data_IF_503029282912
#
_entry.id   IF_503029282912
#
_cell.length_a   1.000
_cell.length_b   1.000
_cell.length_c   1.000
_cell.angle_alpha   90.00
_cell.angle_beta   90.00
_cell.angle_gamma   90.00
#
_symmetry.space_group_name_H-M   'P 1'
#
loop_
_entity.id
_entity.type
_entity.pdbx_description
1 polymer ?
#
# COMPACT_ATOMS: atom_id res chain seq x y z
N UNK A 1 -12.54 29.85 -3.44
CA UNK A 1 -12.30 28.69 -3.32
C UNK A 1 -10.82 27.51 -3.45
N UNK A 2 -10.17 27.81 -4.40
CA UNK A 2 -9.14 27.12 -4.93
C UNK A 2 -8.16 27.12 -4.61
N UNK A 3 -7.61 28.50 -3.73
CA UNK A 3 -6.65 28.93 -3.12
C UNK A 3 -6.41 28.08 -1.59
N UNK A 4 -7.74 27.66 -0.74
CA UNK A 4 -7.68 26.88 0.07
C UNK A 4 -7.52 25.80 -0.23
N UNK A 5 -8.20 25.29 -1.38
CA UNK A 5 -7.88 23.56 -1.74
C UNK A 5 -6.29 23.50 -1.63
N UNK A 6 -5.79 24.07 -2.44
CA UNK A 6 -4.56 24.19 -3.25
C UNK A 6 -3.16 24.20 -1.43
N UNK A 7 -3.76 25.31 -0.78
CA UNK A 7 -2.88 25.19 1.12
C UNK A 7 -3.68 23.58 1.32
N UNK A 8 -5.07 23.54 1.59
CA UNK A 8 -4.87 22.12 2.13
C UNK A 8 -4.25 21.14 1.03
N UNK A 9 -4.06 20.59 -0.05
CA UNK A 9 -2.84 19.68 -0.34
C UNK A 9 -1.68 19.95 -0.34
N UNK A 10 -1.43 21.25 -0.33
CA UNK A 10 0.24 21.42 0.49
C UNK A 10 0.68 20.88 1.59
N UNK A 11 -0.04 21.16 2.45
CA UNK A 11 -0.33 20.84 4.08
C UNK A 11 -0.08 19.10 3.75
N UNK A 12 -1.20 18.92 3.55
CA UNK A 12 -1.49 17.47 3.45
C UNK A 12 0.35 16.81 2.78
N UNK A 13 0.57 17.03 2.03
CA UNK A 13 1.67 16.89 1.32
C UNK A 13 2.97 16.31 2.27
N UNK A 14 3.19 17.53 2.84
CA UNK A 14 4.14 18.18 3.63
C UNK A 14 4.38 16.97 4.78
N UNK A 15 2.89 16.96 5.34
CA UNK A 15 2.61 16.32 6.71
C UNK A 15 3.03 14.82 5.90
N UNK A 16 2.13 13.95 5.11
CA UNK A 16 2.74 12.76 4.68
C UNK A 16 3.89 12.55 4.42
N UNK A 17 4.94 13.42 4.10
CA UNK A 17 6.75 13.43 3.47
C UNK A 17 7.05 13.23 5.53
N UNK A 18 7.02 14.24 6.22
CA UNK A 18 7.54 13.89 7.49
C UNK A 18 6.77 13.00 8.20
N UNK A 19 5.57 12.21 8.10
CA UNK A 19 5.19 11.01 9.24
C UNK A 19 5.55 9.72 8.45
N UNK A 20 5.75 9.72 7.03
CA UNK A 20 6.13 8.92 6.33
C UNK A 20 7.89 8.51 6.92
N UNK A 21 8.84 9.09 7.06
CA UNK A 21 9.74 9.03 7.41
C UNK A 21 9.78 7.95 8.65
N UNK A 22 9.13 8.62 10.11
CA UNK A 22 9.32 8.10 10.95
C UNK A 22 8.46 6.03 11.16
N UNK A 23 7.64 6.13 10.16
CA UNK A 23 6.75 5.13 9.91
C UNK A 23 7.80 4.35 9.13
N UNK A 24 8.28 4.66 8.41
CA UNK A 24 9.50 3.17 7.64
C UNK A 24 10.22 3.03 8.50
N UNK A 25 10.78 3.68 9.68
CA UNK A 25 11.76 3.51 10.41
C UNK A 25 11.20 2.31 11.33
N UNK A 26 9.91 2.22 11.82
CA UNK A 26 9.15 1.62 12.85
C UNK A 26 8.87 0.60 12.13
N UNK A 27 8.81 0.26 10.85
CA UNK A 27 8.44 -1.02 10.08
C UNK A 27 9.99 -1.39 9.50
N UNK A 28 11.14 -0.70 9.50
CA UNK A 28 12.39 -1.16 9.15
C UNK A 28 13.08 -1.78 10.39
N UNK A 29 12.70 -0.75 11.81
CA UNK A 29 13.33 -1.55 12.90
C UNK A 29 12.47 -3.34 13.41
N UNK A 30 10.92 -2.96 13.17
CA UNK A 30 10.27 -4.14 13.32
C UNK A 30 10.39 -5.47 12.36
N UNK A 31 11.13 -5.43 11.54
CA UNK A 31 11.66 -6.22 10.34
C UNK A 31 13.18 -6.75 10.82
N UNK A 32 13.85 -5.78 11.17
CA UNK A 32 15.41 -6.27 11.80
C UNK A 32 14.89 -6.93 13.30
N UNK A 33 13.88 -6.00 14.39
CA UNK A 33 14.27 -7.34 15.67
C UNK A 33 13.64 -8.79 14.65
N UNK A 34 12.43 -8.78 14.50
CA UNK A 34 12.02 -10.32 13.75
C UNK A 34 13.21 -10.78 12.99
N UNK A 35 13.87 -10.42 12.57
CA UNK A 35 15.07 -11.28 11.82
C UNK A 35 15.60 -11.96 12.64
N UNK A 36 16.26 -11.08 13.55
CA UNK A 36 17.23 -10.96 14.77
C UNK A 36 16.73 -12.18 15.35
N UNK A 37 15.56 -12.09 15.73
CA UNK A 37 14.78 -13.24 17.12
C UNK A 37 14.65 -14.67 16.09
N UNK A 38 14.31 -14.20 14.96
CA UNK A 38 14.32 -15.72 13.46
C UNK A 38 15.82 -16.35 13.78
N UNK A 39 16.87 -15.61 13.75
CA UNK A 39 17.89 -16.15 13.98
C UNK A 39 18.09 -16.81 15.44
N UNK A 40 17.72 -15.97 16.18
CA UNK A 40 18.18 -16.65 17.92
C UNK A 40 17.45 -18.00 17.89
N UNK A 41 16.17 -18.30 16.70
CA UNK A 41 15.33 -19.55 17.47
C UNK A 41 14.20 -18.90 18.20
N UNK A 42 14.35 -17.57 18.65
CA UNK A 42 13.46 -17.16 19.96
C UNK A 42 11.77 -16.70 19.26
N UNK A 43 11.17 -16.66 19.41
CA UNK A 43 9.78 -16.29 18.87
C UNK A 43 9.07 -15.69 19.95
N UNK A 44 9.73 -15.40 20.99
CA UNK A 44 9.20 -13.80 21.60
C UNK A 44 9.21 -12.74 21.29
N UNK A 45 7.87 -12.13 21.45
CA UNK A 45 7.14 -10.63 20.95
C UNK A 45 6.78 -10.73 19.62
N UNK A 46 6.92 -12.02 18.83
CA UNK A 46 6.31 -12.43 17.80
C UNK A 46 4.95 -11.63 17.14
N UNK A 47 3.97 -11.89 18.25
CA UNK A 47 2.71 -11.23 17.76
C UNK A 47 2.80 -9.84 18.12
N UNK A 48 3.77 -9.13 19.38
CA UNK A 48 3.45 -7.69 19.46
C UNK A 48 3.87 -6.95 18.25
N UNK A 49 5.35 -7.70 17.29
CA UNK A 49 5.92 -7.31 16.39
C UNK A 49 5.61 -7.02 15.16
N UNK A 50 3.87 -8.33 14.96
CA UNK A 50 3.40 -8.48 14.05
C UNK A 50 2.46 -7.14 14.00
N UNK A 51 1.85 -7.33 15.42
CA UNK A 51 0.58 -6.07 15.91
C UNK A 51 1.61 -4.47 15.65
N UNK A 52 2.66 -4.49 15.76
CA UNK A 52 2.90 -3.21 15.89
C UNK A 52 3.19 -2.98 14.21
N UNK A 53 3.92 -4.15 13.28
CA UNK A 53 4.34 -4.16 12.14
C UNK A 53 2.73 -3.54 11.20
N UNK A 54 1.99 -4.68 11.88
CA UNK A 54 0.09 -4.53 11.36
C UNK A 54 -0.25 -2.46 11.51
N UNK A 55 -0.02 -2.21 12.45
CA UNK A 55 -0.66 -0.74 12.64
C UNK A 55 0.23 0.25 12.21
N UNK A 56 1.59 0.07 11.66
CA UNK A 56 2.35 1.14 10.94
C UNK A 56 2.09 1.09 9.70
N UNK A 57 1.87 -0.17 9.19
CA UNK A 57 1.54 -0.46 7.57
C UNK A 57 -0.10 0.91 7.40
N UNK A 58 -1.02 0.02 8.38
CA UNK A 58 -2.42 0.70 8.63
C UNK A 58 -2.41 2.10 8.23
N UNK A 59 -1.67 2.98 9.13
CA UNK A 59 -1.01 4.09 9.72
C UNK A 59 -1.11 4.82 7.96
N UNK A 60 0.33 4.56 7.80
CA UNK A 60 0.73 4.68 6.34
C UNK A 60 -0.16 4.96 5.17
N UNK A 61 -0.95 3.34 5.01
CA UNK A 61 -2.21 3.18 3.98
C UNK A 61 -3.28 4.39 4.16
N UNK A 62 -3.38 4.98 5.46
CA UNK A 62 -4.74 5.64 5.44
C UNK A 62 -3.54 7.48 5.34
N UNK A 63 -2.60 7.46 5.31
CA UNK A 63 -1.74 8.63 5.19
C UNK A 63 -2.07 8.79 3.20
N UNK A 64 -1.48 7.89 3.03
CA UNK A 64 -1.22 7.45 1.36
C UNK A 64 -2.93 8.22 0.69
N UNK A 65 -4.06 7.57 1.39
CA UNK A 65 -5.28 7.48 0.90
C UNK A 65 -5.88 9.23 1.17
N UNK A 66 -5.43 9.74 2.20
CA UNK A 66 -6.00 11.14 2.51
C UNK A 66 -4.88 12.02 1.16
N UNK A 67 -3.92 11.73 1.30
CA UNK A 67 -3.21 12.52 -0.08
C UNK A 67 -3.80 12.33 -1.29
N UNK A 68 -3.78 11.16 -2.26
CA UNK A 68 -4.59 10.76 -3.09
C UNK A 68 -5.81 11.56 -3.14
N UNK A 69 -6.58 11.53 -2.21
CA UNK A 69 -8.07 12.03 -2.19
C UNK A 69 -7.88 13.38 -2.41
N UNK A 70 -6.78 14.08 -1.61
CA UNK A 70 -6.48 15.56 -1.71
C UNK A 70 -5.84 16.09 -3.07
N UNK A 71 -5.38 15.24 -3.76
CA UNK A 71 -5.03 15.63 -5.29
C UNK A 71 -5.91 15.42 -6.38
N UNK A 72 -6.90 14.67 -5.86
CA UNK A 72 -8.43 14.51 -7.05
C UNK A 72 -9.48 15.70 -6.78
N UNK A 73 -9.18 16.17 -5.12
CA UNK A 73 -10.18 17.15 -5.50
C UNK A 73 -10.03 18.61 -5.49
N UNK A 74 -8.20 18.52 -5.76
CA UNK A 74 -7.59 19.45 -6.97
C UNK A 74 -7.31 19.70 -8.13
N UNK A 75 -7.73 18.58 -8.65
CA UNK A 75 -7.59 18.31 -10.23
C UNK A 75 -5.93 18.31 -9.92
N UNK A 76 -5.06 17.68 -9.22
CA UNK A 76 -3.56 17.58 -9.49
C UNK A 76 -3.43 16.13 -9.12
N UNK A 77 -3.92 15.31 -9.82
CA UNK A 77 -3.51 13.30 -9.66
C UNK A 77 -3.33 13.55 -11.35
N UNK A 78 -1.71 13.87 -11.46
CA UNK A 78 -1.25 13.32 -12.73
C UNK A 78 -1.44 11.68 -13.41
N UNK A 79 -1.61 11.87 -14.89
CA UNK A 79 -1.86 10.80 -15.18
C UNK A 79 -0.94 10.36 -16.05
N UNK A 80 -0.16 9.22 -16.20
CA UNK A 80 0.69 8.88 -17.17
C UNK A 80 0.27 7.89 -18.09
N UNK A 81 -0.08 8.41 -19.15
CA UNK A 81 -0.77 7.31 -20.23
C UNK A 81 0.35 7.13 -20.99
N UNK A 82 0.37 5.29 -20.78
CA UNK A 82 1.41 4.58 -21.31
C UNK A 82 0.95 3.05 -21.89
N UNK A 83 1.72 2.26 -22.46
CA UNK A 83 1.06 1.21 -22.72
C UNK A 83 1.22 0.23 -22.01
N UNK A 84 0.72 -1.13 -21.92
CA UNK A 84 0.78 -1.89 -20.50
C UNK A 84 0.25 -2.99 -20.63
N UNK A 85 0.89 -4.13 -20.43
CA UNK A 85 0.28 -5.67 -20.46
C UNK A 85 -0.99 -5.80 -19.51
N UNK A 86 -2.01 -6.03 -20.22
CA UNK A 86 -3.06 -6.05 -19.32
C UNK A 86 -2.89 -7.54 -18.60
N UNK A 87 -1.74 -8.46 -18.97
CA UNK A 87 -2.08 -10.03 -18.96
C UNK A 87 -1.27 -9.67 -17.57
N UNK A 88 0.08 -9.12 -17.55
CA UNK A 88 1.05 -8.89 -16.48
C UNK A 88 0.32 -7.68 -15.26
N UNK A 89 -0.61 -7.15 -15.74
CA UNK A 89 -1.14 -6.17 -14.32
C UNK A 89 -1.95 -6.95 -13.79
N UNK A 90 -3.04 -7.99 -14.49
CA UNK A 90 -4.00 -9.04 -13.69
C UNK A 90 -3.22 -10.11 -12.91
N UNK A 91 -1.98 -10.76 -13.45
CA UNK A 91 -1.39 -11.57 -12.80
C UNK A 91 -0.80 -10.67 -11.43
N UNK A 92 0.03 -9.79 -11.36
CA UNK A 92 0.31 -8.57 -10.42
C UNK A 92 -1.15 -8.59 -9.39
N UNK A 93 -1.83 -8.17 -9.56
CA UNK A 93 -3.91 -8.57 -8.81
C UNK A 93 -3.55 -9.35 -8.36
N UNK A 94 -3.54 -10.63 -9.12
CA UNK A 94 -4.19 -11.87 -8.73
C UNK A 94 -3.08 -12.52 -7.47
N UNK A 95 -1.76 -12.31 -7.63
CA UNK A 95 -0.76 -12.56 -7.15
C UNK A 95 -0.85 -12.00 -5.59
N UNK A 96 -1.29 -10.52 -5.56
CA UNK A 96 -1.72 -10.11 -4.46
C UNK A 96 -3.01 -10.21 -3.60
N UNK A 97 -4.03 -10.93 -4.45
CA UNK A 97 -5.34 -10.49 -3.74
C UNK A 97 -5.27 -12.15 -3.74
N UNK A 98 -4.87 -13.34 -4.28
CA UNK A 98 -5.04 -14.78 -3.77
C UNK A 98 -4.70 -15.12 -1.81
N UNK A 99 -3.60 -14.81 -1.66
CA UNK A 99 -3.39 -14.84 -0.47
C UNK A 99 -4.50 -14.37 0.59
N UNK A 100 -4.75 -12.65 0.36
CA UNK A 100 -6.16 -12.13 1.27
C UNK A 100 -7.39 -12.91 0.48
N UNK A 101 -7.54 -13.24 -0.30
CA UNK A 101 -9.00 -14.20 -0.41
C UNK A 101 -9.24 -15.24 0.21
N UNK A 102 -8.07 -16.49 0.36
CA UNK A 102 -7.83 -17.66 1.18
C UNK A 102 -7.92 -17.41 2.72
N UNK A 103 -7.31 -16.21 3.38
CA UNK A 103 -6.73 -15.70 4.35
C UNK A 103 -8.78 -15.79 5.22
N UNK A 104 -9.18 -14.96 4.31
CA UNK A 104 -10.72 -14.62 4.12
C UNK A 104 -11.68 -15.95 3.84
N UNK A 105 -11.46 -16.95 3.67
CA UNK A 105 -12.03 -17.95 3.00
C UNK A 105 -12.58 -18.23 1.49
N UNK A 106 -12.64 -16.88 0.86
CA UNK A 106 -13.22 -16.46 -0.42
C UNK A 106 -12.29 -17.14 -1.83
N UNK A 107 -13.14 -17.73 -2.58
CA UNK A 107 -12.43 -17.78 -3.54
C UNK A 107 -12.28 -16.78 -4.60
N UNK A 108 -11.20 -16.82 -5.23
CA UNK A 108 -10.93 -15.92 -6.80
C UNK A 108 -10.43 -16.91 -7.93
N UNK A 109 -11.75 -15.90 -9.39
CA UNK A 109 -11.12 -16.40 -10.07
C UNK A 109 -11.01 -15.70 -10.99
N UNK A 110 -10.42 -16.04 -12.00
CA UNK A 110 -9.70 -14.48 -13.19
C UNK A 110 -9.88 -15.82 -14.49
N UNK A 111 -11.44 -15.13 -15.11
CA UNK A 111 -11.80 -15.46 -16.13
C UNK A 111 -11.43 -14.60 -17.35
N UNK A 112 -10.14 -14.45 -18.29
CA UNK A 112 -10.05 -14.61 -19.41
C UNK A 112 -11.37 -14.64 -21.20
N UNK A 113 -11.34 -13.58 -21.48
CA UNK A 113 -12.07 -13.21 -23.28
C UNK A 113 -11.15 -13.89 -23.64
N UNK A 114 -11.45 -14.83 -24.76
CA UNK A 114 -10.94 -15.62 -26.05
C UNK A 114 -10.04 -14.87 -26.62
N UNK A 115 -10.60 -13.10 -26.98
CA UNK A 115 -9.90 -12.05 -27.16
C UNK A 115 -9.18 -11.41 -26.72
N UNK A 116 -8.45 -11.14 -25.72
CA UNK A 116 -8.11 -10.40 -24.68
C UNK A 116 -6.51 -9.68 -25.08
N UNK A 117 -5.81 -10.53 -25.94
CA UNK A 117 -4.43 -10.07 -26.61
C UNK A 117 -4.43 -9.73 -27.96
N UNK A 118 -5.76 -8.86 -28.68
CA UNK A 118 -6.11 -7.86 -29.51
C UNK A 118 -5.37 -6.48 -29.31
N UNK A 119 -5.37 -6.03 -28.75
CA UNK A 119 -5.51 -4.33 -28.47
C UNK A 119 -3.89 -4.28 -27.66
#
# INVERSE_FOLDING_TARGET
AEAAHRAKSAFLAHMSHEVRTPLSAILGYTDLIRLDLTRRGQSVYQEELEAIHASAQHLLTMINNILDLSKIDAGRMPLYIELFSIEALVHNVTQTARPLAARNGNSLTVIRAPDADLM
#
